data_IF_343945532259
#
_entry.id   IF_343945532259
#
_cell.length_a   1.000
_cell.length_b   1.000
_cell.length_c   1.000
_cell.angle_alpha   90.00
_cell.angle_beta   90.00
_cell.angle_gamma   90.00
#
_symmetry.space_group_name_H-M   'P 1'
#
loop_
_entity.id
_entity.type
_entity.pdbx_description
1 polymer ?
#
# COMPACT_ATOMS: atom_id res chain seq x y z
N UNK A 1 41.22 -24.56 -41.40
CA UNK A 1 41.04 -23.71 -40.46
C UNK A 1 39.68 -23.58 -39.88
N UNK A 2 39.27 -24.47 -38.70
CA UNK A 2 38.00 -25.33 -38.44
C UNK A 2 38.19 -25.07 -36.67
N UNK A 3 37.22 -24.29 -36.20
CA UNK A 3 37.74 -24.06 -34.85
C UNK A 3 36.46 -25.43 -34.19
N UNK A 4 37.29 -25.70 -33.44
CA UNK A 4 37.17 -27.03 -32.54
C UNK A 4 35.77 -26.88 -31.73
N UNK A 5 35.09 -27.87 -32.00
CA UNK A 5 33.47 -27.98 -31.22
C UNK A 5 33.78 -28.26 -29.58
N UNK A 6 34.69 -28.63 -29.25
CA UNK A 6 34.93 -28.33 -27.82
C UNK A 6 35.22 -27.05 -26.98
N UNK A 7 35.35 -26.43 -27.80
CA UNK A 7 35.14 -24.56 -26.97
C UNK A 7 33.67 -24.00 -26.89
N UNK A 8 33.12 -24.69 -27.83
CA UNK A 8 31.47 -24.10 -28.14
C UNK A 8 30.90 -25.04 -26.74
N UNK A 9 31.21 -26.38 -26.61
CA UNK A 9 30.52 -27.45 -25.41
C UNK A 9 31.08 -26.73 -23.77
N UNK A 10 32.02 -25.54 -24.13
CA UNK A 10 32.36 -24.99 -22.53
C UNK A 10 31.89 -23.90 -22.44
N UNK A 11 30.92 -22.78 -22.97
CA UNK A 11 30.43 -22.12 -22.53
C UNK A 11 28.44 -22.08 -22.09
N UNK A 12 28.29 -23.17 -22.65
CA UNK A 12 27.09 -23.75 -22.45
C UNK A 12 26.52 -24.11 -21.41
N UNK A 13 27.76 -24.38 -20.35
CA UNK A 13 27.45 -24.44 -18.66
C UNK A 13 27.65 -23.67 -17.86
N UNK A 14 27.69 -22.34 -18.35
CA UNK A 14 27.92 -21.25 -17.68
C UNK A 14 26.61 -20.11 -17.72
N UNK A 15 25.42 -20.48 -18.62
CA UNK A 15 24.06 -19.73 -18.31
C UNK A 15 23.05 -20.70 -17.54
N UNK A 16 23.50 -21.34 -16.78
CA UNK A 16 22.52 -21.56 -15.53
C UNK A 16 22.35 -21.43 -13.94
N UNK A 17 23.15 -20.32 -14.23
CA UNK A 17 22.87 -19.30 -12.57
C UNK A 17 22.23 -18.10 -13.67
N UNK A 18 21.09 -17.96 -13.33
CA UNK A 18 19.63 -17.16 -13.64
C UNK A 18 20.29 -16.98 -12.05
N UNK A 19 19.90 -15.56 -11.55
CA UNK A 19 20.10 -15.56 -9.45
C UNK A 19 18.32 -15.20 -9.81
N UNK A 20 17.94 -16.08 -8.96
CA UNK A 20 16.70 -16.18 -8.54
C UNK A 20 16.27 -15.09 -8.49
N UNK A 21 15.41 -14.19 -9.74
CA UNK A 21 14.62 -12.87 -10.05
C UNK A 21 13.54 -13.29 -8.69
N UNK A 22 14.47 -13.08 -7.63
CA UNK A 22 13.18 -13.19 -6.35
C UNK A 22 12.12 -11.98 -6.63
N UNK A 23 11.33 -11.99 -7.24
CA UNK A 23 10.07 -11.49 -7.82
C UNK A 23 9.42 -10.89 -6.41
N UNK A 24 9.70 -9.34 -5.92
CA UNK A 24 9.38 -9.05 -4.99
C UNK A 24 7.65 -8.82 -5.31
N UNK A 25 7.32 -9.99 -5.41
CA UNK A 25 5.35 -10.27 -5.03
C UNK A 25 5.13 -9.00 -3.62
N UNK A 26 4.67 -8.21 -3.72
CA UNK A 26 4.46 -7.04 -2.99
C UNK A 26 3.64 -7.55 -1.58
N UNK A 27 4.95 -7.34 -0.37
CA UNK A 27 4.63 -8.02 0.68
C UNK A 27 3.01 -7.02 1.84
N UNK A 28 2.25 -8.36 1.71
CA UNK A 28 1.20 -7.16 1.69
C UNK A 28 0.85 -7.26 3.46
N UNK A 29 -0.11 -5.91 3.76
CA UNK A 29 -0.41 -6.04 5.45
C UNK A 29 -0.24 -7.27 6.35
N UNK A 30 -1.00 -8.03 5.26
CA UNK A 30 -1.08 -9.64 6.36
C UNK A 30 0.83 -9.47 6.90
N UNK A 31 1.59 -9.31 6.51
CA UNK A 31 3.07 -9.65 6.65
C UNK A 31 3.59 -9.53 8.21
N UNK A 32 3.42 -8.38 8.67
CA UNK A 32 3.17 -7.79 9.90
C UNK A 32 2.23 -8.05 11.12
N UNK A 33 1.05 -9.24 10.47
CA UNK A 33 0.21 -9.07 11.82
C UNK A 33 0.20 -10.95 12.80
N UNK A 34 0.60 -11.23 13.26
CA UNK A 34 0.91 -12.18 13.83
C UNK A 34 0.07 -13.57 13.27
N UNK A 35 0.35 -14.80 13.02
CA UNK A 35 -0.86 -15.87 12.49
C UNK A 35 -2.10 -16.20 12.72
N UNK A 36 -2.36 -16.26 14.37
CA UNK A 36 -3.76 -16.28 14.60
C UNK A 36 -4.82 -14.83 14.68
N UNK A 37 -4.34 -13.70 14.38
CA UNK A 37 -4.98 -12.44 14.19
C UNK A 37 -4.73 -12.06 12.64
N UNK A 38 -3.89 -11.89 11.71
CA UNK A 38 -3.56 -11.56 10.21
C UNK A 38 -4.68 -11.92 9.21
N UNK A 39 -5.88 -12.60 9.33
CA UNK A 39 -6.88 -12.74 8.23
C UNK A 39 -8.03 -11.60 9.43
N UNK A 40 -8.29 -11.62 10.43
CA UNK A 40 -9.21 -10.67 11.23
C UNK A 40 -8.75 -8.90 10.84
N UNK A 41 -7.16 -9.09 10.72
CA UNK A 41 -6.42 -7.73 10.83
C UNK A 41 -6.62 -7.37 9.56
N UNK A 42 -6.88 -8.08 8.35
CA UNK A 42 -6.75 -7.60 6.73
C UNK A 42 -7.92 -7.48 6.47
N UNK A 43 -8.81 -8.11 7.13
CA UNK A 43 -10.37 -8.19 7.02
C UNK A 43 -10.79 -6.78 7.10
N UNK A 44 -10.72 -6.38 8.58
CA UNK A 44 -10.84 -5.26 8.96
C UNK A 44 -10.43 -4.05 8.30
N UNK A 45 -9.30 -4.04 7.78
CA UNK A 45 -8.74 -3.20 6.87
C UNK A 45 -9.07 -2.95 5.67
N UNK A 46 -9.49 -3.52 4.80
CA UNK A 46 -10.24 -3.94 4.18
C UNK A 46 -11.86 -3.66 4.01
N UNK A 47 -12.56 -4.07 4.95
CA UNK A 47 -13.80 -3.13 5.31
C UNK A 47 -13.75 -1.61 5.11
N UNK A 48 -12.69 -1.44 6.50
CA UNK A 48 -13.04 0.49 6.37
C UNK A 48 -12.41 0.84 4.85
N UNK A 49 -11.41 0.37 4.58
CA UNK A 49 -10.93 0.89 3.19
C UNK A 49 -12.26 0.69 2.21
N UNK A 50 -12.65 -0.28 1.73
CA UNK A 50 -13.93 -0.44 0.81
C UNK A 50 -15.04 0.17 1.18
N UNK A 51 -15.64 0.56 2.76
CA UNK A 51 -16.77 1.08 2.80
C UNK A 51 -16.91 2.82 2.47
N UNK A 52 -15.06 3.26 3.09
CA UNK A 52 -14.79 4.58 2.66
C UNK A 52 -15.45 5.05 0.92
N UNK A 53 -14.95 4.19 -0.04
CA UNK A 53 -15.32 4.34 -1.12
C UNK A 53 -16.69 4.02 -1.62
N UNK A 54 -17.37 3.53 -0.83
CA UNK A 54 -18.66 3.45 -0.87
C UNK A 54 -19.43 4.28 -0.30
N UNK A 55 -19.04 4.71 0.59
CA UNK A 55 -20.14 6.08 1.90
C UNK A 55 -19.70 7.40 0.84
N UNK A 56 -18.19 7.02 0.58
CA UNK A 56 -17.69 8.76 0.17
C UNK A 56 -18.70 8.82 -1.50
N UNK A 57 -18.62 7.68 -2.66
CA UNK A 57 -19.74 8.02 -3.87
C UNK A 57 -21.15 8.05 -3.51
N UNK A 58 -21.73 7.68 -2.56
CA UNK A 58 -23.24 8.45 -2.03
C UNK A 58 -23.27 9.26 -1.76
N UNK A 59 -22.38 10.04 -1.00
CA UNK A 59 -22.46 11.29 0.16
C UNK A 59 -21.99 11.78 -1.20
N UNK A 60 -20.94 11.76 -2.33
CA UNK A 60 -20.61 13.15 -2.88
C UNK A 60 -21.77 12.93 -4.04
N UNK A 61 -22.26 12.04 -4.12
CA UNK A 61 -23.38 11.67 -5.32
C UNK A 61 -24.35 12.52 -4.89
N UNK A 62 -25.50 12.45 -3.81
CA UNK A 62 -26.03 12.95 -3.16
C UNK A 62 -25.90 13.92 -3.05
N UNK A 63 -24.60 14.39 -2.71
CA UNK A 63 -24.49 16.13 -2.30
C UNK A 63 -24.66 17.14 -3.91
N UNK A 64 -24.13 16.57 -4.67
CA UNK A 64 -23.80 16.87 -5.84
C UNK A 64 -25.42 16.78 -6.92
N UNK A 65 -25.78 16.17 -6.34
CA UNK A 65 -27.31 16.00 -7.12
C UNK A 65 -28.59 17.27 -6.44
N UNK A 66 -28.05 17.64 -5.28
CA UNK A 66 -28.86 18.41 -4.34
C UNK A 66 -28.34 19.60 -4.84
N UNK A 67 -27.18 20.39 -4.41
CA UNK A 67 -26.83 21.25 -4.45
C UNK A 67 -25.32 21.24 -5.31
N UNK A 68 -25.15 20.76 -6.34
CA UNK A 68 -24.42 20.72 -7.16
C UNK A 68 -23.14 20.80 -7.27
N UNK A 69 -22.02 20.22 -8.18
CA UNK A 69 -21.03 20.21 -7.58
C UNK A 69 -19.56 20.85 -6.69
N UNK A 70 -20.37 22.76 -6.91
CA UNK A 70 -19.65 22.97 -5.90
C UNK A 70 -19.65 22.24 -4.36
N UNK A 71 -20.67 22.32 -4.28
CA UNK A 71 -20.76 22.17 -2.64
C UNK A 71 -20.44 20.40 -2.34
N UNK A 72 -20.47 19.69 -3.29
CA UNK A 72 -19.90 18.44 -3.28
C UNK A 72 -18.45 18.17 -2.90
N UNK A 73 -17.47 19.51 -3.58
CA UNK A 73 -16.21 19.69 -3.59
C UNK A 73 -15.66 20.00 -2.28
N UNK A 74 -16.50 21.30 -1.59
CA UNK A 74 -16.13 21.67 -0.74
C UNK A 74 -16.97 20.94 0.85
N UNK A 75 -17.82 19.93 0.75
CA UNK A 75 -18.37 18.55 1.82
C UNK A 75 -16.83 18.22 2.02
N UNK A 76 -16.44 17.43 0.43
CA UNK A 76 -14.86 16.04 0.50
C UNK A 76 -13.80 17.26 1.10
N UNK A 77 -13.72 18.56 1.21
CA UNK A 77 -12.64 19.49 1.71
C UNK A 77 -12.68 19.70 3.07
N UNK A 78 -14.54 19.69 3.53
CA UNK A 78 -14.43 19.89 5.22
C UNK A 78 -14.08 18.48 5.48
N UNK A 79 -14.82 17.71 5.14
CA UNK A 79 -14.46 15.81 5.80
C UNK A 79 -12.95 15.45 5.82
N UNK A 80 -12.41 16.02 4.58
CA UNK A 80 -10.88 16.03 4.85
C UNK A 80 -10.45 16.64 5.88
N UNK A 81 -10.51 17.80 6.12
CA UNK A 81 -9.49 19.14 6.80
C UNK A 81 -10.55 18.22 8.35
N UNK A 82 -11.34 18.25 8.69
CA UNK A 82 -12.26 17.53 9.79
C UNK A 82 -11.57 15.78 10.42
N UNK A 83 -11.57 15.13 9.35
CA UNK A 83 -10.38 14.06 10.12
C UNK A 83 -9.11 14.39 10.13
N UNK A 84 -8.44 15.23 9.31
CA UNK A 84 -6.96 15.82 9.59
C UNK A 84 -6.97 16.68 11.30
N UNK A 85 -7.98 17.14 11.52
CA UNK A 85 -8.27 17.97 12.68
C UNK A 85 -8.16 16.42 13.57
N UNK A 86 -8.75 15.65 13.50
CA UNK A 86 -9.59 14.90 14.25
C UNK A 86 -7.67 13.42 14.30
N UNK A 87 -7.02 13.49 13.51
CA UNK A 87 -5.64 12.67 13.47
C UNK A 87 -4.94 14.15 14.19
N UNK A 88 -4.98 14.82 14.45
CA UNK A 88 -3.95 16.27 14.70
C UNK A 88 -4.16 16.16 16.24
N UNK A 89 -5.27 16.11 16.84
CA UNK A 89 -5.96 16.11 18.13
C UNK A 89 -5.45 14.29 18.83
N UNK A 90 -5.54 13.22 18.02
CA UNK A 90 -5.90 12.11 18.60
C UNK A 90 -4.80 11.06 18.02
N UNK A 91 -3.75 11.38 17.58
CA UNK A 91 -2.70 11.37 17.66
C UNK A 91 -1.57 11.65 18.18
N UNK A 92 -1.08 11.67 19.21
CA UNK A 92 -0.19 11.88 20.42
C UNK A 92 1.19 11.34 19.47
N UNK A 93 2.21 12.41 18.98
CA UNK A 93 3.38 11.95 18.50
C UNK A 93 3.98 10.74 19.45
N UNK A 94 3.95 9.38 18.93
CA UNK A 94 4.50 8.04 19.49
C UNK A 94 6.26 8.51 19.12
N UNK A 95 6.68 9.54 18.17
CA UNK A 95 8.31 9.84 18.27
C UNK A 95 9.29 10.11 19.30
N UNK A 96 8.86 9.21 20.45
CA UNK A 96 10.31 9.38 21.00
C UNK A 96 11.58 9.49 20.45
N UNK A 97 11.95 10.65 20.72
CA UNK A 97 13.35 10.95 20.70
C UNK A 97 14.34 9.95 21.13
N UNK A 98 14.68 9.07 20.26
CA UNK A 98 15.57 8.70 20.79
C UNK A 98 17.00 9.05 20.43
N UNK A 99 17.69 10.06 20.94
CA UNK A 99 18.91 10.92 21.20
C UNK A 99 19.70 9.84 21.03
N UNK A 100 20.42 9.59 19.51
CA UNK A 100 21.47 8.73 19.17
C UNK A 100 23.00 9.56 20.35
N UNK A 101 23.13 8.67 21.41
CA UNK A 101 24.51 9.42 21.85
C UNK A 101 25.25 8.97 21.44
N UNK A 102 26.14 9.32 20.94
CA UNK A 102 27.67 9.37 20.38
C UNK A 102 28.70 8.88 21.24
#
# INVERSE_FOLDING_TARGET
MQPDQREQAGDLGLARHQPVQQRREPVGIGDVAHPAWRARAVGVYRLWRDDGFAVGALLGGVVADLWGLRAAVWAVAALTALSGIVVAVRMYETHSNRKVSA
#
